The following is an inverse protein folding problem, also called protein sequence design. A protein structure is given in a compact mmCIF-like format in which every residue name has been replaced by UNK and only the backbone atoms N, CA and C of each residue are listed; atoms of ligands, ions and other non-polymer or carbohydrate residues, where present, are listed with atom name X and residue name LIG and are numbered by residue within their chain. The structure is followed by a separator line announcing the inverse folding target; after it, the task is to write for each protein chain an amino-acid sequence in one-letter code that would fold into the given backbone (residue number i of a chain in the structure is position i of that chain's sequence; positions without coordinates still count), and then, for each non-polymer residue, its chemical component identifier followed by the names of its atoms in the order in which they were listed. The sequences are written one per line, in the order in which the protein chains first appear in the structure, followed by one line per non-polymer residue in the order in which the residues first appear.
data_IF_493940226653
#
_entry.id   IF_493940226653
#
_cell.length_a   1.000
_cell.length_b   1.000
_cell.length_c   1.000
_cell.angle_alpha   90.00
_cell.angle_beta   90.00
_cell.angle_gamma   90.00
#
_symmetry.space_group_name_H-M   'P 1'
#
loop_
_entity.id
_entity.type
_entity.pdbx_description
1 polymer ?
#
# COMPACT_ATOMS: atom_id res chain seq x y z
N UNK A 1 -13.22 -5.81 -3.86
CA UNK A 1 -13.59 -7.53 -5.07
C UNK A 1 -13.05 -8.60 -4.51
N UNK A 2 -12.21 -9.03 -4.56
CA UNK A 2 -11.20 -10.61 -4.29
C UNK A 2 -11.17 -10.44 -2.75
N UNK A 3 -11.18 -9.71 -2.13
CA UNK A 3 -10.99 -9.73 -0.32
C UNK A 3 -12.21 -9.90 0.00
N UNK A 4 -12.86 -9.22 -0.52
CA UNK A 4 -14.23 -9.38 0.02
C UNK A 4 -15.34 -10.64 -0.60
N UNK A 5 -14.50 -10.96 -1.53
CA UNK A 5 -15.40 -12.90 -2.16
C UNK A 5 -14.98 -14.04 -1.24
N UNK A 6 -13.42 -13.74 -1.03
CA UNK A 6 -12.59 -14.93 0.01
C UNK A 6 -12.05 -13.85 1.20
N UNK A 7 -12.87 -14.64 2.29
CA UNK A 7 -12.49 -14.54 3.45
C UNK A 7 -11.97 -15.68 4.61
N UNK A 8 -11.79 -17.08 4.11
CA UNK A 8 -12.24 -18.28 5.24
C UNK A 8 -10.47 -18.75 4.97
N UNK A 9 -9.70 -18.72 3.35
CA UNK A 9 -8.55 -18.72 3.13
C UNK A 9 -7.58 -17.62 3.14
N UNK A 10 -6.29 -17.23 3.19
CA UNK A 10 -5.19 -16.31 3.63
C UNK A 10 -5.17 -16.16 1.78
N UNK A 11 -4.82 -14.37 1.51
CA UNK A 11 -4.58 -14.23 0.09
C UNK A 11 -3.63 -13.77 0.04
N UNK A 12 -2.64 -14.27 -1.14
CA UNK A 12 -1.01 -13.86 -0.97
C UNK A 12 -1.27 -13.13 -2.41
N UNK A 13 -0.42 -11.96 -2.61
CA UNK A 13 0.09 -11.57 -3.87
C UNK A 13 1.09 -12.27 -4.46
N UNK A 14 1.28 -12.91 -5.72
CA UNK A 14 2.69 -13.22 -5.95
C UNK A 14 2.41 -12.92 -7.61
N UNK A 15 3.82 -12.65 -7.60
CA UNK A 15 4.15 -11.99 -9.10
C UNK A 15 3.87 -10.69 -9.06
N UNK A 16 4.75 -9.45 -10.18
CA UNK A 16 4.11 -8.13 -10.24
C UNK A 16 4.38 -7.04 -9.61
N UNK A 17 4.97 -7.46 -8.14
CA UNK A 17 5.44 -6.36 -7.33
C UNK A 17 6.86 -5.93 -7.86
N UNK A 18 6.90 -5.06 -8.13
CA UNK A 18 8.41 -4.24 -8.87
C UNK A 18 9.26 -3.58 -7.62
N UNK A 19 8.10 -2.57 -7.02
CA UNK A 19 8.66 -2.05 -5.85
C UNK A 19 7.97 -1.83 -4.88
N UNK A 20 8.03 -1.32 -3.46
CA UNK A 20 7.74 -1.15 -2.60
C UNK A 20 6.41 -0.58 -2.51
N UNK A 21 5.79 0.70 -3.28
CA UNK A 21 4.52 0.58 -3.53
C UNK A 21 3.95 -0.17 -3.73
N UNK A 22 4.36 -0.98 -4.82
CA UNK A 22 3.30 -2.21 -4.96
C UNK A 22 2.89 -3.18 -3.74
N UNK A 23 3.60 -3.01 -3.04
CA UNK A 23 3.50 -4.19 -2.05
C UNK A 23 2.67 -3.73 -0.37
N UNK A 24 3.00 -1.70 -0.52
CA UNK A 24 1.74 -1.70 0.22
C UNK A 24 0.34 -1.18 -0.36
N UNK A 25 0.25 -1.07 -1.63
CA UNK A 25 -0.65 -1.11 -2.39
C UNK A 25 -1.82 -2.43 -2.31
N UNK A 26 -0.75 -3.77 -2.48
CA UNK A 26 -1.53 -5.28 -2.18
C UNK A 26 -1.69 -5.23 -0.75
N UNK A 27 -1.13 -4.88 0.35
CA UNK A 27 -1.63 -5.11 2.03
C UNK A 27 -2.64 -3.90 2.03
N UNK A 28 -2.94 -2.64 1.76
CA UNK A 28 -4.04 -1.67 1.67
C UNK A 28 -5.34 -2.45 1.00
N UNK A 29 -5.22 -2.92 0.17
CA UNK A 29 -6.20 -3.86 -0.36
C UNK A 29 -6.81 -4.99 0.42
N UNK A 30 -6.11 -5.26 1.37
CA UNK A 30 -6.33 -6.21 2.54
C UNK A 30 -6.12 -7.60 2.18
N UNK A 31 -5.15 -8.33 1.41
CA UNK A 31 -4.64 -9.41 1.12
C UNK A 31 -3.19 -9.34 2.50
N UNK A 32 -3.44 -10.87 2.66
CA UNK A 32 -2.77 -11.08 3.85
C UNK A 32 -1.21 -11.28 4.14
N UNK A 33 -0.41 -11.18 2.87
CA UNK A 33 0.75 -11.05 2.42
C UNK A 33 1.06 -11.16 1.07
N UNK A 34 2.61 -11.08 0.55
CA UNK A 34 3.01 -10.13 -0.54
C UNK A 34 3.73 -11.41 -0.60
N UNK A 35 4.26 -12.42 -1.61
CA UNK A 35 5.38 -13.17 -1.92
C UNK A 35 6.19 -12.34 -3.36
N UNK A 36 7.48 -12.08 -2.58
CA UNK A 36 8.44 -11.24 -3.69
C UNK A 36 9.96 -12.00 -3.85
N UNK A 37 10.50 -11.85 -4.72
CA UNK A 37 11.73 -12.61 -5.27
C UNK A 37 12.77 -11.64 -6.20
N UNK A 38 12.66 -11.60 -7.57
CA UNK A 38 12.91 -10.65 -8.32
C UNK A 38 13.32 -9.39 -7.80
N UNK A 39 11.95 -8.88 -7.42
CA UNK A 39 12.09 -7.72 -6.76
C UNK A 39 13.16 -6.77 -6.24
N UNK A 40 13.61 -7.54 -4.88
CA UNK A 40 14.98 -7.99 -4.37
C UNK A 40 15.92 -8.04 -4.94
N UNK A 41 15.96 -9.44 -5.64
CA UNK A 41 17.24 -10.04 -6.06
C UNK A 41 17.95 -9.55 -7.27
N UNK A 42 16.78 -8.87 -8.52
CA UNK A 42 17.36 -8.13 -9.01
C UNK A 42 17.66 -6.29 -9.07
N UNK A 43 17.30 -5.77 -7.72
CA UNK A 43 17.50 -4.75 -7.15
C UNK A 43 19.12 -4.51 -7.30
N UNK A 44 20.08 -3.22 -7.81
CA UNK A 44 21.11 -1.97 -7.58
C UNK A 44 21.53 -2.65 -6.29
N UNK A 45 20.50 -2.47 -5.27
CA UNK A 45 21.12 -2.58 -3.87
C UNK A 45 19.80 -3.43 -2.92
N UNK A 46 20.02 -4.45 -3.73
CA UNK A 46 19.02 -5.70 -2.85
C UNK A 46 18.70 -5.95 -1.16
N UNK A 47 19.93 -5.50 0.08
CA UNK A 47 19.42 -5.06 1.34
C UNK A 47 18.76 -3.64 1.29
N UNK A 48 18.89 -2.50 0.99
CA UNK A 48 17.63 -1.68 0.92
C UNK A 48 16.65 -1.95 0.36
N UNK A 49 16.55 -2.57 -1.18
CA UNK A 49 15.05 -2.49 -0.92
C UNK A 49 14.45 -3.86 -0.43
N UNK A 50 15.16 -4.84 0.07
CA UNK A 50 14.14 -5.62 0.72
C UNK A 50 13.91 -5.03 2.36
N UNK A 51 14.69 -3.83 3.12
CA UNK A 51 13.92 -3.19 4.06
C UNK A 51 13.21 -2.26 3.17
N UNK A 52 13.20 -1.49 2.10
CA UNK A 52 11.82 -0.70 1.71
C UNK A 52 10.92 -2.10 1.54
N UNK A 53 10.61 -2.97 1.12
CA UNK A 53 9.51 -4.09 0.95
C UNK A 53 9.04 -4.79 2.25
N UNK A 54 9.98 -4.83 3.14
CA UNK A 54 9.20 -4.90 4.78
C UNK A 54 8.65 -4.13 5.36
N UNK A 55 9.17 -2.35 4.95
CA UNK A 55 8.33 -1.31 5.16
C UNK A 55 6.96 -1.05 4.98
N UNK A 56 7.32 -1.51 3.62
CA UNK A 56 5.86 -0.87 2.92
C UNK A 56 4.74 -2.14 3.02
N UNK A 57 5.15 -3.27 3.86
CA UNK A 57 4.08 -4.76 3.42
C UNK A 57 3.61 -3.85 5.11
N UNK A 58 4.52 -3.81 5.94
CA UNK A 58 3.90 -3.25 7.30
C UNK A 58 3.20 -1.61 7.01
N UNK A 59 3.71 -1.13 6.36
CA UNK A 59 2.62 0.15 6.25
C UNK A 59 1.30 -0.04 5.70
N UNK A 60 1.26 -0.81 4.84
CA UNK A 60 -0.09 -1.09 3.98
C UNK A 60 -0.83 -1.77 5.09
N UNK A 61 -0.47 -2.78 5.60
CA UNK A 61 -1.62 -3.73 6.37
C UNK A 61 -2.00 -2.68 7.39
N UNK A 62 -1.25 -1.55 8.21
CA UNK A 62 -1.55 -0.97 9.14
C UNK A 62 -2.50 -0.02 8.56
N UNK A 63 -2.10 0.45 7.23
CA UNK A 63 -3.21 1.35 6.73
C UNK A 63 -4.35 0.77 6.30
N UNK A 64 -4.89 -0.41 5.90
CA UNK A 64 -5.61 -1.51 5.87
C UNK A 64 -6.71 -1.63 7.02
N UNK A 65 -5.97 -1.69 8.18
CA UNK A 65 -6.72 -1.94 9.19
C UNK A 65 -6.96 -0.86 10.19
N UNK A 66 -6.17 0.29 9.59
CA UNK A 66 -6.94 1.86 10.50
C UNK A 66 -7.89 2.21 9.18
N UNK A 67 -8.60 1.77 8.46
CA UNK A 67 -9.45 1.94 7.66
C UNK A 67 -8.72 3.81 6.57
N UNK A 68 -8.24 3.42 5.67
CA UNK A 68 -7.74 4.81 5.16
C UNK A 68 -9.54 5.79 4.80
N UNK A 69 -8.90 6.84 4.74
CA UNK A 69 -10.26 8.12 4.67
C UNK A 69 -11.09 7.87 3.22
N UNK A 70 -12.12 7.88 2.59
CA UNK A 70 -12.56 7.98 1.69
C UNK A 70 -12.12 8.73 0.73
N UNK A 71 -11.51 7.96 -0.70
CA UNK A 71 -11.13 8.59 -1.82
C UNK A 71 -12.23 9.38 -2.16
N UNK A 72 -11.85 10.84 -2.38
CA UNK A 72 -12.76 11.95 -3.39
C UNK A 72 -12.30 11.83 -4.81
N UNK A 73 -13.65 11.41 -5.58
CA UNK A 73 -13.67 11.33 -6.52
C UNK A 73 -13.00 12.51 -7.72
N UNK A 74 -13.49 13.87 -6.70
CA UNK A 74 -13.15 15.34 -6.65
C UNK A 74 -12.52 16.17 -6.05
N UNK A 75 -11.34 16.44 -6.18
CA UNK A 75 -10.36 17.78 -5.65
C UNK A 75 -11.50 18.79 -5.40
N UNK A 76 -12.68 18.56 -4.61
CA UNK A 76 -12.57 19.51 -3.41
C UNK A 76 -11.31 19.79 -2.33
N UNK A 77 -10.89 20.77 -2.37
CA UNK A 77 -9.86 21.33 -1.48
C UNK A 77 -10.40 21.08 0.02
N UNK A 78 -9.55 20.17 0.59
CA UNK A 78 -10.07 19.70 1.94
C UNK A 78 -9.47 20.81 3.23
N UNK A 79 -8.99 21.63 2.77
CA UNK A 79 -8.57 23.05 3.51
C UNK A 79 -9.76 23.63 3.20
N UNK A 80 -10.60 24.15 4.55
CA UNK A 80 -11.04 25.56 4.58
C UNK A 80 -10.52 26.35 4.44
N UNK A 81 -10.69 27.36 3.00
CA UNK A 81 -10.40 28.92 3.11
C UNK A 81 -10.69 29.56 3.70
N UNK A 82 -11.54 29.30 4.90
CA UNK A 82 -12.02 30.30 6.26
C UNK A 82 -10.51 30.19 7.02
N UNK A 83 -9.20 31.42 6.79
CA UNK A 83 -8.21 31.27 7.80
C UNK A 83 -6.86 31.85 6.67
N UNK A 84 -7.13 31.68 5.58
CA UNK A 84 -6.15 32.24 4.88
C UNK A 84 -5.55 33.78 4.60
N UNK A 85 -5.10 34.60 5.66
CA UNK A 85 -4.37 35.85 5.90
C UNK A 85 -3.89 35.96 4.77
N UNK A 86 -4.37 36.45 3.86
CA UNK A 86 -3.73 36.76 2.32
C UNK A 86 -2.92 38.14 3.15
N UNK A 87 -1.45 38.50 2.34
CA UNK A 87 -0.76 39.14 2.17
C UNK A 87 -0.96 40.07 1.42
#
# INVERSE_FOLDING_TARGET
ILREMITEVPLIVDAGVGTASDAAIAMELGFDGVLLNTAVAEAQDSESMAVAMKLAVEAGRRAYLAGRIPKKLYASASSPLAGVVGR
#
